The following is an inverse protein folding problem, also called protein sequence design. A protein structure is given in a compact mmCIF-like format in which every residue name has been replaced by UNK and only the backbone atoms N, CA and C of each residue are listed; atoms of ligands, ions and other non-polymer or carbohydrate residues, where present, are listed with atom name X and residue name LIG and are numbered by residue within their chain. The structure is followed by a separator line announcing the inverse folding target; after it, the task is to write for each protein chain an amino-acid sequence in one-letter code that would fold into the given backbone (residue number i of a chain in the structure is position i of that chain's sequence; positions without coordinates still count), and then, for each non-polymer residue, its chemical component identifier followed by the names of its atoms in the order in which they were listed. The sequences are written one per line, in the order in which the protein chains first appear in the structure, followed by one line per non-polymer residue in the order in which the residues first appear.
data_IF_512735031641
#
_entry.id   IF_512735031641
#
_cell.length_a   1.000
_cell.length_b   1.000
_cell.length_c   1.000
_cell.angle_alpha   90.00
_cell.angle_beta   90.00
_cell.angle_gamma   90.00
#
_symmetry.space_group_name_H-M   'P 1'
#
loop_
_entity.id
_entity.type
_entity.pdbx_description
1 polymer ?
#
# COMPACT_ATOMS: atom_id res chain seq x y z
N UNK A 1 4.81 -13.07 -16.40
CA UNK A 1 4.04 -11.46 -16.98
C UNK A 1 3.38 -10.77 -15.91
N UNK A 2 2.19 -11.81 -15.70
CA UNK A 2 0.74 -11.46 -14.66
C UNK A 2 1.51 -10.67 -13.27
N UNK A 3 2.57 -11.43 -12.91
CA UNK A 3 3.00 -11.15 -11.24
C UNK A 3 4.07 -9.90 -12.09
N UNK A 4 4.67 -10.10 -12.83
CA UNK A 4 6.12 -8.90 -13.12
C UNK A 4 5.29 -7.24 -13.85
N UNK A 5 4.01 -7.73 -13.96
CA UNK A 5 3.43 -6.81 -14.77
C UNK A 5 2.99 -6.04 -13.10
N UNK A 6 1.90 -6.58 -12.72
CA UNK A 6 1.47 -5.85 -10.79
C UNK A 6 2.65 -5.64 -10.33
N UNK A 7 3.36 -6.15 -10.50
CA UNK A 7 4.60 -5.77 -9.28
C UNK A 7 5.33 -4.24 -9.46
N UNK A 8 5.65 -3.91 -11.11
CA UNK A 8 5.64 -2.73 -11.50
C UNK A 8 4.99 -1.72 -11.38
N UNK A 9 3.37 -2.22 -11.79
CA UNK A 9 2.37 -0.83 -11.68
C UNK A 9 2.51 -1.12 -10.31
N UNK A 10 2.70 -1.45 -9.25
CA UNK A 10 2.67 -1.14 -7.48
C UNK A 10 3.87 -0.49 -7.31
N UNK A 11 4.48 -0.63 -8.10
CA UNK A 11 6.21 0.44 -7.30
C UNK A 11 5.80 1.52 -8.58
N UNK A 12 5.06 1.78 -9.24
CA UNK A 12 4.53 3.09 -10.01
C UNK A 12 4.06 3.82 -9.36
N UNK A 13 2.86 3.26 -8.16
CA UNK A 13 1.54 3.66 -7.54
C UNK A 13 2.26 3.71 -5.88
N UNK A 14 3.13 3.07 -5.49
CA UNK A 14 3.83 3.33 -4.33
C UNK A 14 4.65 4.09 -4.42
N UNK A 15 5.42 3.74 -5.14
CA UNK A 15 7.39 4.48 -4.55
C UNK A 15 7.41 5.74 -5.95
N UNK A 16 6.65 5.68 -6.53
CA UNK A 16 6.69 6.92 -7.62
C UNK A 16 6.14 8.27 -6.82
N UNK A 17 4.91 7.90 -6.60
CA UNK A 17 4.55 9.49 -5.69
C UNK A 17 4.80 10.08 -4.23
N UNK A 18 5.99 9.10 -4.12
CA UNK A 18 5.86 9.67 -2.58
C UNK A 18 7.16 10.42 -2.59
N UNK A 19 8.14 10.61 -3.14
CA UNK A 19 8.95 11.51 -3.31
C UNK A 19 8.55 13.11 -3.62
N UNK A 20 7.19 13.12 -4.42
CA UNK A 20 6.03 14.21 -5.12
C UNK A 20 5.72 15.15 -3.25
N UNK A 21 5.08 13.25 -2.76
CA UNK A 21 4.32 13.81 -1.76
C UNK A 21 5.31 14.35 -0.56
N UNK A 22 6.02 14.26 -0.30
CA UNK A 22 6.75 14.50 0.65
C UNK A 22 7.63 16.03 0.46
N UNK A 23 7.97 16.47 -0.63
CA UNK A 23 8.26 17.65 -1.26
C UNK A 23 7.28 18.45 -0.71
N UNK A 24 5.91 17.99 -1.24
CA UNK A 24 4.55 18.75 -0.95
C UNK A 24 4.10 19.15 0.79
N UNK A 25 4.16 18.28 1.08
CA UNK A 25 4.46 18.23 3.10
C UNK A 25 5.65 18.97 3.25
N UNK A 26 6.77 19.12 2.85
CA UNK A 26 7.71 20.43 3.34
C UNK A 26 7.19 21.65 2.58
N UNK A 27 7.15 22.12 1.53
CA UNK A 27 7.03 22.82 0.99
C UNK A 27 5.30 24.07 1.50
N UNK A 28 4.58 22.41 2.05
CA UNK A 28 3.16 23.45 2.96
C UNK A 28 2.28 23.55 1.46
N UNK A 29 2.54 23.02 0.26
CA UNK A 29 1.33 23.21 -0.72
C UNK A 29 0.50 21.93 -0.33
N UNK A 30 0.23 20.91 0.68
CA UNK A 30 -0.33 19.96 0.88
C UNK A 30 -1.42 20.84 1.96
N UNK A 31 -2.18 21.12 2.01
CA UNK A 31 -3.09 21.64 3.49
C UNK A 31 -3.84 20.19 4.23
N UNK A 32 -3.29 18.86 3.55
CA UNK A 32 -4.64 17.91 4.50
C UNK A 32 -3.96 17.94 5.99
N UNK A 33 -4.61 17.77 7.07
CA UNK A 33 -4.31 17.21 8.32
C UNK A 33 -3.07 16.69 8.39
N UNK A 34 -2.74 17.20 9.90
CA UNK A 34 -1.01 16.07 9.70
C UNK A 34 -1.47 14.77 10.39
N UNK A 35 -2.47 13.96 10.59
CA UNK A 35 -3.16 12.76 10.96
C UNK A 35 -3.28 12.11 9.30
N UNK A 36 -4.23 13.02 8.65
CA UNK A 36 -3.71 12.10 7.29
C UNK A 36 -2.29 11.94 6.40
N UNK A 37 -1.45 12.99 6.48
CA UNK A 37 0.09 13.00 5.99
C UNK A 37 0.94 11.52 6.64
N UNK A 38 0.56 11.44 8.13
CA UNK A 38 1.36 10.58 8.91
C UNK A 38 0.64 9.29 7.98
N UNK A 39 -0.91 8.45 8.16
CA UNK A 39 -1.69 7.48 7.61
C UNK A 39 -0.96 7.05 6.29
N UNK A 40 -1.07 8.51 5.44
CA UNK A 40 -0.94 8.24 3.98
C UNK A 40 0.73 7.55 3.78
N UNK A 41 1.64 8.51 4.93
CA UNK A 41 2.88 8.02 4.65
C UNK A 41 3.24 6.61 5.44
N UNK A 42 2.74 6.18 5.88
CA UNK A 42 3.11 4.91 7.08
C UNK A 42 2.26 4.07 6.09
N UNK A 43 1.51 3.87 5.50
CA UNK A 43 0.65 3.12 4.68
C UNK A 43 1.95 2.88 3.67
N UNK A 44 2.21 4.45 2.62
CA UNK A 44 3.22 4.02 1.40
C UNK A 44 4.07 3.08 1.85
N UNK A 45 5.28 2.89 3.25
CA UNK A 45 6.67 2.43 3.73
C UNK A 45 5.59 1.12 3.94
N UNK A 46 4.89 0.93 4.43
CA UNK A 46 4.69 -0.75 5.11
C UNK A 46 4.16 -1.48 3.54
N UNK A 47 3.34 -1.11 2.87
CA UNK A 47 2.97 -1.41 1.69
C UNK A 47 4.74 -1.75 0.75
N UNK A 48 5.28 -0.82 0.54
CA UNK A 48 6.35 -0.67 0.04
C UNK A 48 7.20 -1.84 0.49
N UNK A 49 7.16 -1.93 1.50
CA UNK A 49 8.36 -3.42 2.51
C UNK A 49 7.57 -4.79 1.55
N UNK A 50 6.06 -4.75 1.39
CA UNK A 50 5.68 -5.55 1.01
C UNK A 50 6.38 -5.99 -0.56
N UNK A 51 6.81 -5.17 -1.57
CA UNK A 51 7.45 -5.16 -2.72
C UNK A 51 8.38 -5.74 -2.27
N UNK A 52 9.47 -6.38 -1.33
CA UNK A 52 10.45 -6.93 -1.52
C UNK A 52 10.36 -8.09 -1.27
N UNK A 53 9.20 -8.50 -0.89
CA UNK A 53 8.85 -9.79 -0.85
C UNK A 53 7.92 -10.41 -2.23
N UNK A 54 7.71 -9.53 -2.74
CA UNK A 54 6.64 -9.63 -3.93
C UNK A 54 8.36 -9.62 -5.04
N UNK A 55 9.13 -9.02 -5.01
CA UNK A 55 10.44 -9.67 -5.71
C UNK A 55 11.33 -10.59 -5.74
N UNK A 56 11.42 -11.30 -4.21
CA UNK A 56 11.39 -12.36 -4.02
C UNK A 56 10.53 -13.31 -4.64
N UNK A 57 9.55 -13.63 -4.54
CA UNK A 57 8.17 -14.54 -4.61
C UNK A 57 8.78 -14.69 -6.92
N UNK A 58 9.05 -13.26 -7.37
CA UNK A 58 9.19 -13.67 -9.23
C UNK A 58 10.69 -14.04 -9.01
N UNK A 59 11.57 -13.59 -8.04
CA UNK A 59 12.97 -13.72 -8.74
C UNK A 59 13.84 -15.33 -7.85
N UNK A 60 12.37 -16.28 -7.34
CA UNK A 60 13.04 -17.16 -6.13
C UNK A 60 14.52 -16.72 -5.63
N UNK A 61 14.27 -15.36 -4.87
CA UNK A 61 14.88 -14.89 -4.11
C UNK A 61 14.49 -14.92 -2.45
N UNK A 62 15.27 -15.82 -1.47
CA UNK A 62 15.26 -15.74 -0.06
C UNK A 62 15.60 -14.14 0.71
N UNK A 63 14.49 -13.51 1.03
CA UNK A 63 14.79 -12.36 1.86
C UNK A 63 13.81 -12.34 3.32
N UNK A 64 14.37 -12.17 4.25
CA UNK A 64 14.27 -11.91 5.71
C UNK A 64 13.67 -13.89 6.27
N UNK A 65 13.03 -14.02 6.94
CA UNK A 65 12.56 -15.09 7.48
C UNK A 65 10.94 -15.20 7.18
N UNK A 66 10.16 -16.62 6.62
CA UNK A 66 8.91 -16.77 6.48
C UNK A 66 7.95 -15.84 7.79
N UNK A 67 8.70 -16.40 8.42
CA UNK A 67 7.75 -15.44 10.30
C UNK A 67 7.24 -13.72 10.09
N UNK A 68 8.87 -13.29 9.68
CA UNK A 68 8.71 -11.95 9.32
C UNK A 68 7.66 -11.37 8.26
N UNK A 69 7.36 -12.41 6.95
CA UNK A 69 6.65 -11.85 6.04
C UNK A 69 5.39 -12.26 6.42
N UNK A 70 5.05 -13.75 7.11
CA UNK A 70 3.66 -13.79 7.75
C UNK A 70 2.82 -12.55 8.93
N UNK A 71 3.89 -12.34 9.90
CA UNK A 71 3.58 -11.42 10.42
C UNK A 71 3.14 -9.57 9.95
N UNK A 72 4.23 -9.31 8.81
CA UNK A 72 3.80 -8.29 7.81
C UNK A 72 2.55 -8.55 6.87
N UNK A 73 1.52 -9.83 6.52
CA UNK A 73 0.66 -10.34 6.05
C UNK A 73 -0.34 -10.10 6.86
N UNK A 74 -0.10 -10.49 8.36
CA UNK A 74 -1.14 -10.32 9.10
C UNK A 74 -1.76 -8.76 9.56
N UNK A 75 -0.51 -7.89 10.24
CA UNK A 75 -0.75 -6.69 10.29
C UNK A 75 -1.22 -5.64 8.95
N UNK A 76 -0.68 -6.27 7.61
CA UNK A 76 -1.31 -5.40 6.68
C UNK A 76 -2.88 -5.62 6.15
N UNK A 77 -3.05 -7.02 6.52
CA UNK A 77 -4.65 -7.62 6.60
C UNK A 77 -5.50 -6.73 7.39
N UNK A 78 -5.01 -6.29 8.76
CA UNK A 78 -5.58 -6.15 9.63
C UNK A 78 -5.39 -4.22 9.71
N UNK A 79 -4.87 -3.93 9.02
CA UNK A 79 -4.69 -2.35 8.97
C UNK A 79 -5.59 -1.74 7.95
N UNK A 80 -5.73 -2.73 6.98
CA UNK A 80 -6.80 -2.38 5.88
C UNK A 80 -8.06 -3.02 6.27
N UNK A 81 -8.69 -3.75 7.23
CA UNK A 81 -9.56 -3.82 7.93
C UNK A 81 -10.03 -2.40 8.33
N UNK A 82 -9.22 -2.23 9.66
CA UNK A 82 -9.28 -1.05 10.87
C UNK A 82 -9.35 0.08 9.79
N UNK A 83 -8.55 0.55 8.35
CA UNK A 83 -8.99 2.02 7.39
C UNK A 83 -10.17 1.73 7.06
N UNK A 84 -10.93 0.69 6.52
CA UNK A 84 -12.56 0.81 6.02
C UNK A 84 -13.15 1.81 6.92
N UNK A 85 -13.09 1.82 8.51
CA UNK A 85 -14.24 2.07 9.53
C UNK A 85 -13.25 3.50 10.01
N UNK A 86 -11.90 4.05 9.60
CA UNK A 86 -11.36 4.81 10.83
C UNK A 86 -10.15 5.57 9.89
N UNK A 87 -10.16 5.26 8.50
CA UNK A 87 -9.15 6.29 7.95
C UNK A 87 -9.50 7.47 7.73
N UNK A 88 -8.68 8.66 8.30
CA UNK A 88 -8.66 10.19 8.01
C UNK A 88 -8.16 10.31 6.51
N UNK A 89 -7.49 9.56 5.71
CA UNK A 89 -7.09 9.78 4.66
C UNK A 89 -8.43 9.12 3.97
N UNK A 90 -9.63 8.12 4.00
CA UNK A 90 -10.49 8.37 3.34
C UNK A 90 -11.80 9.64 3.43
N UNK A 91 -11.47 9.69 4.90
CA UNK A 91 -12.10 11.08 5.12
C UNK A 91 -12.53 11.98 4.51
N UNK A 92 -10.87 12.35 4.46
CA UNK A 92 -10.37 13.80 3.30
C UNK A 92 -10.49 13.26 1.86
N UNK A 93 -10.60 12.32 1.67
CA UNK A 93 -10.77 12.51 -0.01
C UNK A 93 -12.23 12.12 -0.17
N UNK A 94 -13.08 11.30 0.80
CA UNK A 94 -14.50 11.80 0.29
C UNK A 94 -15.27 13.48 0.71
N UNK A 95 -14.25 14.42 1.19
CA UNK A 95 -14.84 15.75 1.40
C UNK A 95 -14.46 16.17 -0.17
N UNK A 96 -12.83 15.73 -0.38
CA UNK A 96 -12.53 16.63 -1.75
C UNK A 96 -13.15 15.89 -2.62
N UNK A 97 -13.81 14.79 -2.88
CA UNK A 97 -14.03 14.09 -3.82
C UNK A 97 -15.20 13.48 -4.21
N UNK A 98 -16.03 13.76 -2.99
CA UNK A 98 -17.38 13.28 -3.15
C UNK A 98 -17.63 11.49 -2.72
N UNK A 99 -18.75 10.95 -2.25
CA UNK A 99 -18.61 9.74 -1.76
C UNK A 99 -18.62 7.94 -2.80
N UNK A 100 -19.23 8.91 -3.78
CA UNK A 100 -19.57 7.84 -5.19
C UNK A 100 -17.72 7.77 -5.74
N UNK A 101 -17.42 9.11 -5.80
CA UNK A 101 -16.09 8.91 -6.69
C UNK A 101 -15.15 8.39 -5.68
N UNK A 102 -14.80 8.38 -4.29
CA UNK A 102 -14.18 7.83 -3.20
C UNK A 102 -14.38 6.30 -3.10
N UNK A 103 -15.59 5.80 -3.42
CA UNK A 103 -16.43 4.90 -3.12
C UNK A 103 -15.56 3.98 -4.69
N UNK A 104 -15.60 4.13 -5.78
CA UNK A 104 -15.07 3.53 -7.01
C UNK A 104 -13.28 3.47 -6.54
N UNK A 105 -12.68 4.87 -6.71
CA UNK A 105 -11.27 4.49 -6.27
C UNK A 105 -10.50 3.82 -5.23
N UNK A 106 -11.35 3.78 -4.03
CA UNK A 106 -11.26 2.61 -2.76
C UNK A 106 -11.35 1.82 -3.41
N UNK A 107 -12.31 1.06 -4.23
CA UNK A 107 -12.61 -0.43 -4.72
C UNK A 107 -11.41 -0.59 -5.65
N UNK A 108 -11.22 0.37 -6.85
CA UNK A 108 -9.94 0.43 -8.00
C UNK A 108 -8.86 -0.11 -7.19
N UNK A 109 -8.56 0.52 -5.96
CA UNK A 109 -7.53 0.55 -5.53
C UNK A 109 -7.21 -0.67 -4.45
N UNK A 110 -8.23 -1.45 -3.93
CA UNK A 110 -8.39 -2.80 -3.12
C UNK A 110 -8.01 -3.73 -4.23
N UNK A 111 -8.42 -3.55 -5.44
CA UNK A 111 -7.83 -4.92 -6.23
C UNK A 111 -6.48 -4.40 -6.73
N UNK A 112 -6.28 -3.64 -7.33
CA UNK A 112 -4.85 -3.20 -7.44
C UNK A 112 -3.72 -3.78 -6.57
N UNK A 113 -4.26 -4.00 -5.30
CA UNK A 113 -3.19 -4.16 -4.13
C UNK A 113 -3.71 -5.64 -3.42
N UNK A 114 -4.17 -6.59 -4.05
CA UNK A 114 -4.33 -7.86 -4.48
C UNK A 114 -3.56 -8.35 -4.65
N UNK A 115 -2.88 -8.31 -6.02
CA UNK A 115 -1.24 -9.00 -6.35
C UNK A 115 -0.32 -9.01 -5.18
N UNK A 116 -0.13 -7.77 -4.38
CA UNK A 116 0.72 -7.82 -3.33
C UNK A 116 0.39 -9.09 -2.03
N UNK A 117 -0.74 -8.31 -1.60
CA UNK A 117 -1.13 -9.49 -0.90
C UNK A 117 -1.08 -11.00 -1.05
N UNK A 118 -1.21 -11.31 -2.32
CA UNK A 118 -1.23 -12.68 -2.64
C UNK A 118 0.07 -13.20 -3.21
N UNK A 119 1.32 -12.50 -3.86
CA UNK A 119 2.76 -12.66 -3.41
C UNK A 119 3.13 -13.00 -2.53
N UNK A 120 2.90 -12.02 -1.45
CA UNK A 120 3.83 -12.21 -0.10
C UNK A 120 3.25 -13.00 0.81
N UNK A 121 1.75 -13.70 0.56
CA UNK A 121 1.19 -15.04 1.03
C UNK A 121 1.86 -16.14 0.41
N UNK A 122 2.14 -16.40 -0.56
CA UNK A 122 2.75 -17.50 -2.07
C UNK A 122 4.27 -17.26 -1.16
N UNK A 123 4.88 -16.43 -0.81
CA UNK A 123 6.42 -16.02 -0.83
C UNK A 123 6.19 -16.55 0.76
N UNK A 124 5.53 -16.43 1.64
CA UNK A 124 5.12 -16.20 3.31
C UNK A 124 5.14 -17.60 3.60
N UNK A 125 4.86 -18.44 2.48
CA UNK A 125 4.39 -20.07 3.45
C UNK A 125 4.74 -20.88 2.04
N UNK A 126 5.31 -20.85 0.75
CA UNK A 126 5.65 -21.75 -0.18
C UNK A 126 6.61 -21.64 -0.34
N UNK A 127 7.79 -20.84 0.60
CA UNK A 127 9.28 -20.46 0.90
C UNK A 127 10.02 -21.18 1.45
#
# INVERSE_FOLDING_TARGET
MFWQISFWILVVILVLPFPFKVFGYINGSDESALSVKIEESANAIFMSVGLVAFYGYINNQIYLSPIFWQAWLLIGVLWSIVAIFWSPKLAYATEIMGKNKMRIGAAIGCILYIPLFLAVYFYAFQT
#
